data_IF_371766942021
#
_entry.id   IF_371766942021
#
_cell.length_a   1.000
_cell.length_b   1.000
_cell.length_c   1.000
_cell.angle_alpha   90.00
_cell.angle_beta   90.00
_cell.angle_gamma   90.00
#
_symmetry.space_group_name_H-M   'P 1'
#
loop_
_entity.id
_entity.type
_entity.pdbx_description
1 polymer ?
#
# COMPACT_ATOMS: atom_id res chain seq x y z
N UNK A 1 8.27 24.63 -18.11
CA UNK A 1 7.45 23.43 -18.23
C UNK A 1 6.75 22.99 -17.11
N UNK A 2 5.33 22.45 -17.34
CA UNK A 2 4.29 22.20 -16.53
C UNK A 2 4.52 20.85 -15.48
N UNK A 3 4.63 21.21 -14.19
CA UNK A 3 4.48 20.05 -13.04
C UNK A 3 3.62 18.87 -13.04
N UNK A 4 4.38 17.36 -13.26
CA UNK A 4 3.70 16.69 -13.21
C UNK A 4 4.06 15.56 -12.17
N UNK A 5 2.63 15.06 -11.45
CA UNK A 5 3.56 13.96 -10.73
C UNK A 5 3.99 12.58 -11.23
N UNK A 6 5.22 12.69 -11.70
CA UNK A 6 5.66 11.64 -12.52
C UNK A 6 5.54 10.36 -12.45
N UNK A 7 6.10 10.39 -10.50
CA UNK A 7 6.19 9.24 -9.88
C UNK A 7 4.51 8.58 -9.64
N UNK A 8 3.81 9.16 -8.81
CA UNK A 8 2.73 8.72 -8.96
C UNK A 8 2.12 8.36 -10.20
N UNK A 9 2.12 8.84 -11.11
CA UNK A 9 1.59 8.19 -12.42
C UNK A 9 2.26 6.80 -12.95
N UNK A 10 3.70 6.97 -12.85
CA UNK A 10 4.38 5.22 -13.26
C UNK A 10 3.42 4.20 -12.48
N UNK A 11 3.48 4.84 -10.87
CA UNK A 11 2.37 3.68 -9.87
C UNK A 11 1.25 3.07 -10.30
N UNK A 12 0.50 4.30 -10.96
CA UNK A 12 -1.03 4.52 -11.69
C UNK A 12 -1.27 3.38 -12.56
N UNK A 13 0.14 3.69 -13.61
CA UNK A 13 0.31 2.97 -15.16
C UNK A 13 0.50 1.26 -14.55
N UNK A 14 1.60 0.89 -13.36
CA UNK A 14 2.03 -0.30 -13.17
C UNK A 14 1.35 -1.18 -12.10
N UNK A 15 0.13 -0.66 -11.77
CA UNK A 15 -0.39 -1.03 -10.71
C UNK A 15 -2.00 -0.63 -10.91
N UNK A 16 -2.66 -0.93 -12.48
CA UNK A 16 -4.28 -0.48 -12.62
C UNK A 16 -5.46 -0.80 -11.79
N UNK A 17 -5.09 -1.56 -10.96
CA UNK A 17 -6.27 -2.45 -9.99
C UNK A 17 -5.71 -1.39 -9.20
N UNK A 18 -6.70 -1.18 -8.24
CA UNK A 18 -6.66 -0.44 -7.35
C UNK A 18 -6.04 1.24 -6.94
N UNK A 19 -5.18 1.84 -8.44
CA UNK A 19 -5.13 2.79 -8.66
C UNK A 19 -5.97 3.85 -9.09
N UNK A 20 -7.28 3.58 -10.16
CA UNK A 20 -8.00 4.69 -10.71
C UNK A 20 -8.79 5.90 -9.88
N UNK A 21 -8.86 5.54 -8.37
CA UNK A 21 -9.02 6.77 -7.71
C UNK A 21 -8.43 7.69 -7.49
N UNK A 22 -7.04 7.44 -7.52
CA UNK A 22 -5.75 9.04 -7.51
C UNK A 22 -5.93 9.68 -9.16
N UNK A 23 -6.29 9.35 -9.87
CA UNK A 23 -6.08 9.84 -11.31
C UNK A 23 -6.81 11.03 -11.10
N UNK A 24 -7.99 11.66 -10.81
CA UNK A 24 -8.40 12.77 -10.66
C UNK A 24 -7.77 14.01 -9.58
N UNK A 25 -6.97 13.16 -8.34
CA UNK A 25 -6.59 13.68 -7.80
C UNK A 25 -5.04 14.29 -8.37
N UNK A 26 -4.37 13.66 -9.17
CA UNK A 26 -3.06 13.40 -9.49
C UNK A 26 -3.86 14.96 -11.03
N UNK A 27 -4.56 15.09 -11.66
CA UNK A 27 -4.61 16.04 -12.71
C UNK A 27 -5.12 17.53 -11.66
N UNK A 28 -5.46 17.22 -10.38
CA UNK A 28 -6.02 18.33 -9.74
C UNK A 28 -4.89 18.84 -9.34
N UNK A 29 -3.67 17.97 -8.60
CA UNK A 29 -2.54 18.80 -8.44
C UNK A 29 -1.85 19.30 -9.36
N UNK A 30 -1.62 18.57 -10.68
CA UNK A 30 -0.89 19.40 -12.19
C UNK A 30 -1.47 20.58 -12.31
N UNK A 31 -3.05 20.60 -12.68
CA UNK A 31 -3.95 21.71 -12.67
C UNK A 31 -3.51 23.04 -11.92
N UNK A 32 -3.15 22.87 -10.47
CA UNK A 32 -3.31 23.74 -9.47
C UNK A 32 -1.42 24.10 -9.54
N UNK A 33 -0.79 23.13 -9.69
CA UNK A 33 0.51 23.31 -9.84
C UNK A 33 0.72 24.69 -11.41
N UNK A 34 -0.14 24.74 -12.18
CA UNK A 34 0.00 25.81 -13.34
C UNK A 34 -0.55 26.78 -13.71
N UNK A 35 -1.24 27.09 -12.64
CA UNK A 35 -2.50 27.91 -12.44
C UNK A 35 -2.26 28.99 -11.26
N UNK A 36 -2.10 28.42 -9.82
CA UNK A 36 -1.84 28.75 -8.80
C UNK A 36 -0.77 27.92 -7.60
N UNK A 37 0.29 28.15 -7.59
CA UNK A 37 1.28 27.39 -7.18
C UNK A 37 1.24 27.33 -5.52
N UNK A 38 0.82 28.24 -5.09
CA UNK A 38 -0.05 28.38 -3.68
C UNK A 38 -0.53 27.52 -2.75
N UNK A 39 -1.45 26.84 -3.85
CA UNK A 39 -2.82 26.19 -3.62
C UNK A 39 -2.07 24.57 -4.23
N UNK A 40 -1.33 24.29 -5.00
CA UNK A 40 -0.95 22.86 -5.37
C UNK A 40 -0.43 22.16 -3.87
N UNK A 41 0.73 23.19 -2.80
CA UNK A 41 0.70 22.32 -1.44
C UNK A 41 -0.39 21.87 -1.11
N UNK A 42 -1.28 22.73 -0.83
CA UNK A 42 -2.59 22.07 -0.48
C UNK A 42 -3.08 21.05 -0.98
N UNK A 43 -3.02 20.76 -1.94
CA UNK A 43 -3.43 19.43 -2.73
C UNK A 43 -2.72 18.18 -3.09
N UNK A 44 -1.39 18.75 -2.84
CA UNK A 44 -0.58 17.48 -2.65
C UNK A 44 -0.77 16.81 -1.46
N UNK A 45 -0.76 17.68 -0.58
CA UNK A 45 -0.88 16.93 0.60
C UNK A 45 -2.79 16.00 1.21
N UNK A 46 -3.38 16.50 0.30
CA UNK A 46 -4.73 16.20 0.31
C UNK A 46 -4.41 14.52 -0.53
N UNK A 47 -3.42 14.78 -1.54
CA UNK A 47 -3.51 13.63 -2.28
C UNK A 47 -2.28 12.43 -1.54
N UNK A 48 -1.35 13.23 -0.44
CA UNK A 48 -0.53 12.21 0.57
C UNK A 48 -1.12 11.31 1.72
N UNK A 49 -2.62 12.17 2.09
CA UNK A 49 -3.76 11.52 2.93
C UNK A 49 -4.82 10.80 2.58
N UNK A 50 -4.85 11.35 1.21
CA UNK A 50 -6.33 9.75 0.58
C UNK A 50 -5.38 8.80 0.12
N UNK A 51 -4.31 8.92 -0.13
CA UNK A 51 -3.23 7.58 -0.55
C UNK A 51 -2.59 6.76 0.72
N UNK A 52 -2.43 7.69 2.11
CA UNK A 52 -2.50 7.04 2.95
C UNK A 52 -3.69 6.20 3.74
N UNK A 53 -4.99 7.02 3.38
CA UNK A 53 -6.19 6.18 3.74
C UNK A 53 -6.56 5.48 2.93
N UNK A 54 -6.24 5.28 1.38
CA UNK A 54 -6.58 4.32 0.53
C UNK A 54 -5.41 2.78 1.08
N UNK A 55 -4.41 3.37 1.64
CA UNK A 55 -3.81 1.96 2.21
C UNK A 55 -3.88 1.48 2.96
N UNK A 56 -4.23 1.81 4.04
CA UNK A 56 -5.26 1.93 5.60
C UNK A 56 -6.19 1.05 5.30
N UNK A 57 -6.92 1.01 4.46
CA UNK A 57 -8.10 0.60 4.04
C UNK A 57 -7.96 -0.42 2.96
N UNK A 58 -7.19 -0.29 2.37
CA UNK A 58 -6.62 -1.83 1.40
C UNK A 58 -5.98 -3.10 2.44
N UNK A 59 -5.40 -2.35 3.76
CA UNK A 59 -4.81 -3.14 4.72
C UNK A 59 -5.48 -3.62 5.91
N UNK A 60 -7.09 -3.33 5.96
CA UNK A 60 -7.82 -3.36 7.22
C UNK A 60 -7.21 -2.45 8.31
N UNK A 61 -7.04 -1.27 8.15
CA UNK A 61 -6.38 -1.06 9.75
C UNK A 61 -7.56 0.15 9.78
N UNK A 62 -8.01 0.25 11.38
CA UNK A 62 -8.67 1.27 11.75
C UNK A 62 -8.49 2.46 11.05
N UNK A 63 -9.70 3.24 11.05
CA UNK A 63 -9.04 4.73 10.37
C UNK A 63 -8.94 6.08 11.14
N UNK A 64 -8.03 6.02 11.04
CA UNK A 64 -6.99 6.85 11.84
C UNK A 64 -7.82 8.34 12.55
N UNK A 65 -8.44 9.10 13.21
CA UNK A 65 -8.36 10.02 13.67
C UNK A 65 -7.75 11.25 13.72
N UNK A 66 -6.51 10.88 13.37
CA UNK A 66 -5.01 11.21 13.07
C UNK A 66 -4.51 12.07 12.46
N UNK A 67 -3.47 13.15 12.77
CA UNK A 67 -2.89 14.37 11.62
C UNK A 67 -2.07 13.60 10.81
N UNK A 68 -1.97 14.06 9.48
CA UNK A 68 -1.61 13.29 8.57
C UNK A 68 0.04 12.80 8.77
N UNK A 69 0.86 13.39 9.40
CA UNK A 69 1.72 13.73 10.14
C UNK A 69 2.01 11.74 11.06
N UNK A 70 1.11 11.43 11.59
CA UNK A 70 0.86 10.34 12.54
C UNK A 70 -0.14 9.34 11.57
N UNK A 71 -0.28 9.57 10.82
CA UNK A 71 -1.35 9.10 9.81
C UNK A 71 0.10 8.23 8.50
N UNK A 72 1.20 8.94 8.29
CA UNK A 72 2.15 8.30 7.42
C UNK A 72 2.77 7.79 8.34
N UNK A 73 3.16 7.95 10.05
CA UNK A 73 4.30 7.44 10.44
C UNK A 73 3.67 6.04 10.98
N UNK A 74 2.18 5.87 10.79
CA UNK A 74 1.75 4.86 11.56
C UNK A 74 1.75 4.03 9.88
N UNK A 75 1.36 4.34 9.30
CA UNK A 75 1.75 3.32 7.76
C UNK A 75 3.39 2.68 7.32
N UNK A 76 4.26 4.11 7.66
CA UNK A 76 5.74 3.57 7.76
C UNK A 76 6.06 2.10 9.04
N UNK A 77 5.24 2.42 9.97
CA UNK A 77 6.12 0.82 10.52
C UNK A 77 5.29 -0.31 10.24
N UNK A 78 4.14 -0.59 9.60
CA UNK A 78 3.39 -0.94 9.21
C UNK A 78 2.93 -1.74 7.40
N UNK A 79 3.97 -1.15 6.31
CA UNK A 79 4.46 -1.46 5.39
C UNK A 79 6.18 -1.59 5.55
N UNK A 80 6.54 -3.40 5.08
CA UNK A 80 7.51 -3.64 5.00
C UNK A 80 8.23 -2.78 3.47
N UNK A 81 9.24 -2.22 3.55
CA UNK A 81 9.79 -1.67 2.66
C UNK A 81 11.25 -2.20 1.61
N UNK A 82 11.98 -3.01 2.51
CA UNK A 82 13.01 -4.08 1.95
C UNK A 82 12.43 -5.15 1.25
N UNK A 83 11.62 -5.90 1.25
CA UNK A 83 10.90 -6.63 0.56
C UNK A 83 12.28 -7.68 -0.29
N UNK A 84 13.74 -7.62 0.01
CA UNK A 84 14.67 -8.11 -0.37
C UNK A 84 15.13 -9.25 0.44
N UNK A 85 15.24 -10.24 -0.74
CA UNK A 85 15.82 -11.35 0.01
C UNK A 85 17.24 -11.14 -0.03
N UNK A 86 17.78 -10.59 1.06
CA UNK A 86 19.39 -9.68 1.47
C UNK A 86 19.88 -10.49 2.96
N UNK A 87 20.93 -10.82 3.05
CA UNK A 87 21.77 -10.92 4.79
C UNK A 87 21.59 -9.77 5.51
N UNK A 88 21.55 -8.67 4.81
CA UNK A 88 21.11 -7.51 5.64
C UNK A 88 19.60 -6.75 5.70
N UNK A 89 18.99 -7.36 5.35
CA UNK A 89 17.51 -7.36 4.87
C UNK A 89 16.56 -6.36 6.50
N UNK A 90 17.26 -6.64 7.63
CA UNK A 90 16.99 -5.35 8.83
C UNK A 90 17.54 -4.13 8.61
N UNK A 91 18.68 -4.00 8.13
CA UNK A 91 19.78 -2.88 8.19
C UNK A 91 19.12 -1.91 6.81
N UNK A 92 19.00 -2.38 6.07
CA UNK A 92 18.44 -1.61 4.87
C UNK A 92 16.56 -1.53 5.31
N UNK A 93 15.86 -2.11 5.66
CA UNK A 93 14.28 -2.13 6.00
C UNK A 93 15.01 -0.58 7.33
N UNK A 94 15.76 -0.71 8.01
CA UNK A 94 15.74 0.72 9.19
C UNK A 94 16.34 1.48 8.49
N UNK A 95 17.08 1.33 7.70
CA UNK A 95 17.66 3.07 6.54
C UNK A 95 16.49 3.27 5.36
N UNK A 96 15.69 2.44 5.03
CA UNK A 96 14.74 2.88 3.98
C UNK A 96 13.14 3.63 5.60
N UNK A 97 13.17 3.06 6.52
CA UNK A 97 12.23 3.56 7.13
C UNK A 97 12.68 5.00 7.34
N UNK A 98 14.08 5.39 7.71
CA UNK A 98 14.17 6.45 8.31
C UNK A 98 14.34 7.80 7.30
N UNK A 99 14.65 7.24 5.67
CA UNK A 99 14.42 8.08 4.70
C UNK A 99 13.03 8.59 4.70
N UNK A 100 11.74 7.79 4.88
CA UNK A 100 10.67 7.20 4.86
C UNK A 100 10.14 8.72 5.91
N UNK A 101 10.60 8.57 6.91
CA UNK A 101 10.54 9.49 7.65
C UNK A 101 10.48 10.90 8.21
N UNK A 102 11.87 11.19 7.41
CA UNK A 102 12.67 12.17 6.80
C UNK A 102 12.55 13.13 5.50
N UNK A 103 11.53 12.43 4.93
CA UNK A 103 10.84 12.94 3.34
C UNK A 103 9.54 13.21 4.56
N UNK A 104 9.07 12.89 4.64
CA UNK A 104 7.78 13.45 5.48
C UNK A 104 7.40 14.41 6.82
N UNK A 105 8.77 14.41 7.40
CA UNK A 105 8.92 15.64 8.34
C UNK A 105 9.11 16.75 7.30
N UNK A 106 10.25 16.28 6.25
CA UNK A 106 10.45 17.52 5.19
C UNK A 106 9.31 18.24 4.38
N UNK A 107 8.11 17.51 4.24
CA UNK A 107 6.59 17.75 4.01
C UNK A 107 6.08 18.55 4.89
N UNK A 108 6.36 18.59 6.34
CA UNK A 108 5.88 18.85 7.49
C UNK A 108 6.17 20.27 7.51
N UNK A 109 7.64 19.89 7.32
CA UNK A 109 8.43 21.60 7.70
C UNK A 109 8.18 22.88 6.45
N UNK A 110 7.63 22.31 5.23
CA UNK A 110 7.12 22.98 4.03
C UNK A 110 5.53 23.30 3.90
N UNK A 111 5.03 22.23 4.44
CA UNK A 111 4.00 22.95 5.23
C UNK A 111 3.64 23.93 6.15
N UNK A 112 4.50 24.55 6.92
CA UNK A 112 4.38 24.99 7.70
C UNK A 112 4.71 26.34 7.58
N UNK A 113 5.79 25.93 6.48
CA UNK A 113 6.11 27.50 6.10
C UNK A 113 4.94 27.85 4.85
N UNK A 114 4.09 27.19 4.21
CA UNK A 114 3.20 27.44 3.81
C UNK A 114 1.94 27.92 4.34
N UNK A 115 2.17 28.16 5.77
CA UNK A 115 0.99 28.18 6.74
C UNK A 115 1.56 29.69 7.57
N UNK A 116 2.49 30.53 7.33
CA UNK A 116 3.12 31.95 7.67
C UNK A 116 2.28 32.90 6.61
N UNK A 117 1.75 33.57 7.96
CA UNK A 117 0.91 34.75 7.28
C UNK A 117 1.47 35.60 6.10
N UNK A 118 0.91 35.68 5.27
CA UNK A 118 1.41 36.79 3.94
C UNK A 118 2.36 35.83 2.96
N UNK A 119 2.59 34.65 3.31
CA UNK A 119 3.56 33.61 2.54
C UNK A 119 2.43 33.07 1.42
N UNK A 120 1.38 32.48 1.75
CA UNK A 120 0.32 31.75 1.14
C UNK A 120 -0.10 32.55 0.02
N UNK A 121 -0.40 34.20 -0.03
CA UNK A 121 -1.47 34.54 -0.51
C UNK A 121 -1.06 36.20 -1.08
N UNK A 122 0.25 36.11 -0.48
CA UNK A 122 0.60 37.95 -0.48
C UNK A 122 0.17 38.18 1.03
N UNK A 123 0.55 38.71 1.84
CA UNK A 123 0.28 39.70 3.15
C UNK A 123 -0.07 41.52 2.47
N UNK A 124 1.18 42.02 3.27
CA UNK A 124 1.19 43.83 3.01
C UNK A 124 1.74 43.58 1.09
N UNK A 125 1.27 44.61 0.80
CA UNK A 125 1.74 44.33 -1.31
C UNK A 125 3.18 45.22 -1.22
N UNK A 126 3.56 45.15 0.03
CA UNK A 126 5.35 44.88 0.19
C UNK A 126 5.95 43.86 0.33
N UNK A 127 5.20 42.72 0.60
CA UNK A 127 5.70 41.21 1.30
C UNK A 127 5.53 40.41 -0.01
N UNK A 128 7.40 39.93 -0.49
CA UNK A 128 7.76 38.74 -0.93
C UNK A 128 6.71 37.61 -0.77
N UNK A 129 5.76 36.55 -1.67
CA UNK A 129 5.16 35.30 -1.46
C UNK A 129 6.51 34.30 -2.03
N UNK A 130 6.05 33.01 -1.21
CA UNK A 130 6.84 31.73 -1.84
C UNK A 130 7.12 31.78 -2.82
N UNK A 131 8.52 31.46 -3.41
CA UNK A 131 8.86 31.61 -4.82
C UNK A 131 8.29 30.28 -5.35
N UNK A 132 7.91 29.92 -6.41
CA UNK A 132 7.68 28.67 -7.18
C UNK A 132 8.65 27.70 -6.85
N UNK A 133 9.88 27.87 -6.68
CA UNK A 133 10.82 25.98 -6.69
C UNK A 133 10.63 25.72 -4.93
N UNK A 134 10.02 26.06 -4.62
CA UNK A 134 9.66 25.89 -2.87
C UNK A 134 8.11 24.99 -2.56
N UNK A 135 7.20 25.85 -4.17
CA UNK A 135 6.09 24.79 -3.73
C UNK A 135 6.43 23.51 -4.54
N UNK A 136 7.19 23.38 -6.18
CA UNK A 136 7.37 22.40 -6.61
C UNK A 136 8.65 21.46 -5.86
N UNK A 137 9.02 21.92 -4.84
CA UNK A 137 9.76 20.96 -4.01
C UNK A 137 9.08 20.18 -3.00
N UNK A 138 8.03 21.05 -2.34
CA UNK A 138 6.72 20.24 -1.93
C UNK A 138 6.15 19.65 -2.73
N UNK A 139 5.69 19.89 -3.49
CA UNK A 139 4.90 18.76 -5.08
C UNK A 139 5.72 17.79 -4.93
N UNK A 140 7.29 17.94 -5.52
CA UNK A 140 7.74 16.69 -5.92
C UNK A 140 8.11 15.63 -4.70
N UNK A 141 8.30 16.17 -3.53
CA UNK A 141 8.67 15.37 -2.44
C UNK A 141 6.81 14.75 -1.81
N UNK A 142 6.07 15.08 -1.94
CA UNK A 142 4.42 14.00 -1.77
C UNK A 142 4.34 13.54 -2.92
N UNK A 143 4.67 13.88 -4.11
CA UNK A 143 4.71 12.87 -5.20
C UNK A 143 5.56 11.38 -5.23
N UNK A 144 6.52 11.73 -4.76
CA UNK A 144 8.01 10.64 -4.10
C UNK A 144 7.16 9.88 -3.10
N UNK A 145 6.85 10.66 -2.59
CA UNK A 145 6.58 10.07 -0.90
C UNK A 145 4.89 8.95 -1.22
N UNK A 146 4.14 9.50 -2.04
CA UNK A 146 2.55 8.97 -1.98
C UNK A 146 3.16 7.77 -3.06
N UNK A 147 3.79 8.11 -4.30
CA UNK A 147 4.48 6.93 -5.32
C UNK A 147 4.72 5.69 -4.57
N UNK A 148 6.08 6.02 -3.71
CA UNK A 148 7.17 5.13 -2.84
C UNK A 148 6.03 4.32 -1.75
N UNK A 149 5.24 5.01 -0.96
CA UNK A 149 4.55 4.08 -0.12
C UNK A 149 3.42 3.70 -0.50
N UNK A 150 2.93 3.51 -1.67
CA UNK A 150 2.12 2.92 -2.35
C UNK A 150 2.56 1.62 -3.53
N UNK A 151 3.26 1.65 -3.85
CA UNK A 151 4.10 0.99 -4.21
C UNK A 151 4.88 -0.27 -3.71
N UNK A 152 5.16 0.02 -2.54
CA UNK A 152 5.82 -1.10 -1.26
C UNK A 152 4.88 -1.71 -0.99
N UNK A 153 3.13 -0.68 -0.43
CA UNK A 153 2.26 -1.64 -0.11
C UNK A 153 1.82 -2.35 -1.08
N UNK A 154 1.36 -2.38 -2.27
CA UNK A 154 1.20 -3.53 -2.85
C UNK A 154 1.98 -4.22 -3.40
N UNK A 155 3.39 -3.96 -3.92
CA UNK A 155 4.33 -4.83 -3.40
C UNK A 155 4.73 -6.14 -2.14
N UNK A 156 4.00 -5.49 -1.14
CA UNK A 156 3.67 -6.38 0.26
C UNK A 156 2.26 -7.03 0.47
N UNK A 157 1.89 -6.25 -0.26
CA UNK A 157 -0.35 -7.18 -0.50
C UNK A 157 0.30 -8.23 -1.37
N UNK A 158 0.80 -7.96 -2.47
CA UNK A 158 0.94 -9.28 -3.29
C UNK A 158 1.62 -9.36 -2.85
N UNK A 159 2.91 -9.26 -2.18
CA UNK A 159 3.50 -10.53 -1.21
C UNK A 159 2.53 -11.09 0.19
N UNK A 160 1.81 -11.40 0.16
CA UNK A 160 1.48 -12.41 1.06
C UNK A 160 2.58 -13.19 1.73
N UNK A 161 2.75 -13.45 2.83
CA UNK A 161 3.87 -14.39 3.59
C UNK A 161 4.09 -15.48 2.45
N UNK A 162 5.00 -16.06 1.74
CA UNK A 162 5.36 -17.30 0.83
C UNK A 162 4.46 -18.46 1.72
N UNK A 163 3.50 -18.31 1.92
CA UNK A 163 3.00 -19.77 2.90
C UNK A 163 3.54 -21.09 1.99
N UNK A 164 4.51 -21.69 2.74
CA UNK A 164 4.70 -23.19 2.58
C UNK A 164 3.31 -23.76 2.18
N UNK A 165 3.72 -24.74 1.21
CA UNK A 165 2.45 -26.02 0.94
C UNK A 165 2.24 -26.76 2.13
N UNK A 166 3.45 -26.64 2.56
CA UNK A 166 3.22 -27.51 4.03
C UNK A 166 2.42 -26.67 5.17
N UNK A 167 2.40 -26.14 5.04
CA UNK A 167 1.94 -24.86 6.48
C UNK A 167 0.36 -25.26 6.71
N UNK A 168 0.17 -25.27 5.47
CA UNK A 168 -1.42 -25.94 5.56
C UNK A 168 -1.76 -27.33 5.36
N UNK A 169 -1.05 -28.50 5.80
CA UNK A 169 -0.73 -29.70 5.61
C UNK A 169 -2.52 -30.50 6.03
N UNK A 170 -3.26 -30.40 7.15
CA UNK A 170 -4.35 -30.73 7.55
C UNK A 170 -5.43 -30.62 6.68
N UNK A 171 -5.57 -29.23 6.16
CA UNK A 171 -6.33 -28.48 4.92
C UNK A 171 -6.09 -29.75 3.64
N UNK A 172 -5.11 -29.45 2.98
CA UNK A 172 -4.06 -30.18 1.62
C UNK A 172 -4.69 -31.70 2.13
N UNK A 173 -4.72 -32.42 3.11
CA UNK A 173 -4.96 -33.98 2.92
C UNK A 173 -6.69 -33.82 2.70
N UNK A 174 -7.06 -33.24 3.49
CA UNK A 174 -8.73 -33.38 3.40
C UNK A 174 -9.41 -32.71 2.06
N UNK A 175 -8.57 -31.85 1.12
CA UNK A 175 -8.80 -31.63 0.45
C UNK A 175 -8.74 -32.49 -1.03
N UNK A 176 -7.35 -33.32 -0.42
CA UNK A 176 -7.00 -34.26 -1.77
C UNK A 176 -7.93 -35.69 -1.48
N UNK A 177 -8.67 -35.72 -0.18
CA UNK A 177 -9.32 -36.81 0.18
C UNK A 177 -10.32 -37.09 -0.21
N UNK A 178 -11.42 -36.33 -0.02
CA UNK A 178 -12.55 -35.69 -0.75
C UNK A 178 -13.04 -35.74 -2.16
N UNK A 179 -11.78 -35.07 -3.07
CA UNK A 179 -11.57 -35.07 -4.56
C UNK A 179 -11.43 -36.69 -5.33
N UNK A 180 -10.24 -37.12 -4.51
CA UNK A 180 -9.51 -38.20 -4.98
C UNK A 180 -10.27 -39.12 -4.95
N UNK A 181 -11.26 -39.54 -3.34
CA UNK A 181 -12.18 -40.66 -3.20
C UNK A 181 -13.42 -40.57 -3.95
N UNK A 182 -13.98 -39.46 -4.09
CA UNK A 182 -15.04 -39.22 -5.34
C UNK A 182 -14.85 -39.78 -7.12
N UNK A 183 -13.35 -39.12 -7.19
CA UNK A 183 -13.64 -39.12 -9.01
C UNK A 183 -12.27 -40.33 -9.10
N UNK A 184 -11.85 -40.96 -8.64
CA UNK A 184 -10.53 -41.50 -8.90
C UNK A 184 -8.73 -40.41 -8.90
N UNK A 185 -7.68 -41.24 -8.86
CA UNK A 185 -6.32 -40.03 -8.96
C UNK A 185 -6.27 -39.66 -10.30
N UNK A 186 -6.18 -38.53 -10.02
CA UNK A 186 -5.79 -37.65 -11.45
C UNK A 186 -4.34 -38.03 -11.75
N UNK A 187 -4.59 -38.43 -12.89
CA UNK A 187 -3.50 -39.43 -13.68
C UNK A 187 -2.99 -38.73 -15.35
N UNK A 188 -2.06 -38.10 -15.12
CA UNK A 188 -1.64 -37.76 -16.26
C UNK A 188 0.01 -38.25 -16.56
N UNK A 189 -0.13 -39.12 -17.93
CA UNK A 189 0.77 -39.34 -18.40
C UNK A 189 1.34 -40.85 -17.63
N UNK A 190 0.55 -41.41 -16.52
CA UNK A 190 1.35 -42.33 -15.86
C UNK A 190 1.56 -41.33 -14.53
N UNK A 191 1.67 -40.24 -14.31
CA UNK A 191 2.15 -39.49 -13.15
C UNK A 191 1.33 -39.02 -12.14
N UNK A 192 0.71 -39.59 -11.12
CA UNK A 192 -0.47 -39.04 -10.56
C UNK A 192 -0.76 -37.74 -9.29
N UNK A 193 -1.12 -36.84 -9.53
CA UNK A 193 -1.28 -35.53 -8.83
C UNK A 193 -2.37 -35.62 -8.20
N UNK A 194 -2.11 -34.39 -7.43
CA UNK A 194 -3.00 -34.07 -5.93
C UNK A 194 -3.60 -33.17 -6.26
N UNK A 195 -5.32 -33.28 -5.93
CA UNK A 195 -6.03 -32.14 -6.21
C UNK A 195 -5.55 -30.68 -5.35
N UNK A 196 -4.94 -30.73 -4.11
CA UNK A 196 -4.30 -29.71 -3.37
C UNK A 196 -3.05 -28.77 -4.09
N UNK A 197 -2.22 -29.72 -4.80
CA UNK A 197 -1.00 -29.69 -5.44
C UNK A 197 -1.16 -28.94 -6.94
N UNK A 198 -2.13 -29.23 -7.85
CA UNK A 198 -2.58 -28.81 -8.60
C UNK A 198 -3.04 -27.41 -8.27
N UNK A 199 -3.98 -27.27 -7.56
CA UNK A 199 -5.04 -25.92 -7.55
C UNK A 199 -3.63 -24.89 -6.49
N UNK A 200 -2.80 -25.12 -5.45
CA UNK A 200 -1.36 -24.73 -5.05
C UNK A 200 -0.37 -23.79 -6.44
N UNK A 201 -0.31 -24.91 -7.24
CA UNK A 201 0.90 -24.57 -8.08
C UNK A 201 0.07 -23.72 -9.77
N UNK A 202 -1.05 -24.08 -9.96
CA UNK A 202 -1.71 -23.64 -10.85
C UNK A 202 -2.89 -22.48 -10.73
N UNK A 203 -3.71 -22.77 -9.80
CA UNK A 203 -4.77 -21.84 -9.82
C UNK A 203 -4.94 -21.27 -8.02
N UNK A 204 -3.80 -20.25 -7.53
CA UNK A 204 -3.63 -19.88 -6.52
C UNK A 204 -5.08 -19.75 -5.97
N UNK A 205 -5.48 -18.56 -6.58
CA UNK A 205 -6.90 -17.86 -5.76
C UNK A 205 -7.88 -18.80 -5.48
N UNK A 206 -8.18 -20.16 -6.22
CA UNK A 206 -8.84 -21.11 -6.13
C UNK A 206 -8.37 -21.88 -4.83
N UNK A 207 -7.44 -22.15 -4.59
CA UNK A 207 -6.76 -22.65 -3.27
C UNK A 207 -7.27 -22.00 -2.39
N UNK A 208 -6.64 -20.91 -2.52
CA UNK A 208 -7.14 -19.50 -1.02
C UNK A 208 -8.69 -19.23 -0.86
N UNK A 209 -9.19 -19.36 -1.59
CA UNK A 209 -11.01 -19.35 -1.47
C UNK A 209 -11.29 -20.37 -1.04
N UNK A 210 -11.06 -21.75 -1.09
CA UNK A 210 -11.26 -23.15 -0.88
C UNK A 210 -10.65 -23.28 0.97
N UNK A 211 -9.41 -22.99 1.10
CA UNK A 211 -8.50 -23.10 2.36
C UNK A 211 -9.92 -22.17 3.45
N UNK A 212 -10.38 -20.64 2.93
CA UNK A 212 -11.13 -19.77 3.99
C UNK A 212 -12.30 -20.62 3.78
N UNK A 213 -12.78 -21.40 3.36
CA UNK A 213 -14.04 -21.68 3.26
C UNK A 213 -14.09 -23.03 4.22
N UNK A 214 -13.35 -23.68 4.77
CA UNK A 214 -12.52 -24.90 5.23
C UNK A 214 -12.25 -25.06 6.66
N UNK A 215 -11.62 -23.29 7.14
CA UNK A 215 -11.46 -22.81 8.40
C UNK A 215 -12.90 -21.82 8.79
N UNK A 216 -13.31 -21.68 7.85
CA UNK A 216 -15.00 -21.52 8.54
C UNK A 216 -15.49 -22.19 8.92
N UNK A 217 -15.88 -23.60 8.55
CA UNK A 217 -16.32 -24.54 8.63
C UNK A 217 -15.40 -25.15 10.01
N UNK A 218 -14.53 -25.18 9.87
CA UNK A 218 -13.87 -25.84 11.01
C UNK A 218 -13.91 -24.86 12.42
N UNK A 219 -14.34 -23.85 12.17
CA UNK A 219 -14.34 -22.97 12.99
C UNK A 219 -15.84 -22.68 13.94
N UNK A 220 -17.30 -23.12 12.73
CA UNK A 220 -18.48 -23.45 13.25
C UNK A 220 -18.88 -24.64 13.91
N UNK A 221 -17.84 -25.65 13.64
CA UNK A 221 -17.86 -26.69 13.94
C UNK A 221 -17.57 -26.96 15.37
N UNK A 222 -16.98 -26.28 16.18
CA UNK A 222 -15.84 -25.68 17.55
C UNK A 222 -16.60 -25.07 18.50
N UNK A 223 -17.79 -24.77 19.27
CA UNK A 223 -18.47 -23.62 19.04
C UNK A 223 -17.87 -23.04 20.96
N UNK A 224 -16.29 -23.86 21.60
CA UNK A 224 -16.01 -23.86 23.07
C UNK A 224 -14.42 -23.28 23.39
N UNK A 225 -14.30 -22.34 22.38
CA UNK A 225 -12.90 -21.38 22.19
C UNK A 225 -13.48 -20.06 22.26
N UNK A 226 -14.81 -19.73 22.46
CA UNK A 226 -14.84 -18.11 22.66
C UNK A 226 -14.27 -17.77 23.91
N UNK A 227 -14.65 -18.66 24.63
CA UNK A 227 -14.15 -17.71 26.38
C UNK A 227 -12.34 -18.34 26.66
N UNK A 228 -11.49 -17.39 26.18
CA UNK A 228 -10.70 -17.15 27.13
C UNK A 228 -9.63 -15.68 26.67
N UNK A 229 -10.10 -15.06 27.35
CA UNK A 229 -9.48 -13.59 27.23
C UNK A 229 -7.73 -13.51 27.19
#
# INVERSE_FOLDING_TARGET
MAFLMQQMRRVCAEFADGTAGFVPHLQAVEDAAEKAPFTSAERAKALLEICCKTIAEERGLPRAKADLNDLVSDLIKQIPFAGLNHPDEKSIEDALTKLTRSVNASIGALAQLNNIEGLRHGGSANWETLAFHHGAMLLSLSDALCAFLYEAHRRTVRREPMRAYEDEAEFNVELDESHIGERGEIVVVGVPFRPSEILWTLNRSRYDETLQAWQQEASEANPNDAEVV
#
